data_IF_223547298681
#
_entry.id   IF_223547298681
#
_cell.length_a   1.000
_cell.length_b   1.000
_cell.length_c   1.000
_cell.angle_alpha   90.00
_cell.angle_beta   90.00
_cell.angle_gamma   90.00
#
_symmetry.space_group_name_H-M   'P 1'
#
loop_
_entity.id
_entity.type
_entity.pdbx_description
1 polymer ?
#
# COMPACT_ATOMS: atom_id res chain seq x y z
N UNK A 1 -5.75 13.98 -27.64
CA UNK A 1 -6.57 13.41 -26.48
C UNK A 1 -7.79 13.11 -26.60
N UNK A 2 -7.52 12.00 -26.33
CA UNK A 2 -8.16 10.91 -26.17
C UNK A 2 -9.98 10.41 -25.24
N UNK A 3 -10.40 12.14 -25.04
CA UNK A 3 -11.47 12.01 -24.37
C UNK A 3 -11.76 11.53 -23.55
N UNK A 4 -10.97 10.26 -22.53
CA UNK A 4 -11.07 10.07 -21.13
C UNK A 4 -10.52 11.40 -20.28
N UNK A 5 -11.13 11.32 -18.50
CA UNK A 5 -11.09 12.48 -17.60
C UNK A 5 -9.78 12.10 -17.30
N UNK A 6 -8.67 12.61 -16.78
CA UNK A 6 -7.61 12.35 -16.27
C UNK A 6 -7.91 11.98 -15.05
N UNK A 7 -7.20 10.64 -14.04
CA UNK A 7 -7.51 9.86 -12.69
C UNK A 7 -6.29 9.61 -12.20
N UNK A 8 -6.08 10.11 -10.64
CA UNK A 8 -4.64 9.54 -9.69
C UNK A 8 -5.61 8.64 -9.05
N UNK A 9 -5.10 7.47 -8.64
CA UNK A 9 -5.93 6.74 -7.94
C UNK A 9 -4.31 6.22 -7.40
N UNK A 10 -5.13 5.42 -5.92
CA UNK A 10 -4.42 4.73 -4.67
C UNK A 10 -3.10 3.55 -5.31
N UNK A 11 -4.15 2.58 -6.05
CA UNK A 11 -3.00 1.15 -6.01
C UNK A 11 -2.47 1.40 -7.59
N UNK A 12 -2.61 2.42 -8.19
CA UNK A 12 -2.05 2.57 -9.51
C UNK A 12 -0.71 3.13 -8.99
N UNK A 13 -0.70 4.24 -8.59
CA UNK A 13 0.56 4.64 -7.81
C UNK A 13 1.16 4.37 -7.07
N UNK A 14 0.43 2.82 -6.35
CA UNK A 14 1.81 1.98 -5.64
C UNK A 14 2.20 1.33 -7.35
N UNK A 15 1.38 0.67 -7.88
CA UNK A 15 2.07 -0.06 -9.01
C UNK A 15 3.19 0.64 -9.62
N UNK A 16 3.17 1.92 -9.91
CA UNK A 16 4.41 3.00 -10.65
C UNK A 16 5.28 3.05 -9.63
N UNK A 17 5.01 3.49 -8.27
CA UNK A 17 6.62 3.51 -7.38
C UNK A 17 7.33 2.26 -7.37
N UNK A 18 5.95 1.24 -6.70
CA UNK A 18 6.75 -0.12 -7.09
C UNK A 18 7.59 -0.43 -8.22
N UNK A 19 7.51 -0.05 -9.17
CA UNK A 19 8.36 -0.50 -10.57
C UNK A 19 9.43 0.25 -10.62
N UNK A 20 9.37 1.44 -9.88
CA UNK A 20 10.62 2.40 -10.05
C UNK A 20 11.59 2.10 -9.36
N UNK A 21 11.10 1.60 -8.00
CA UNK A 21 11.65 0.93 -6.50
C UNK A 21 12.66 -0.06 -7.48
N UNK A 22 11.63 -1.07 -7.35
CA UNK A 22 12.14 -2.24 -8.48
C UNK A 22 13.49 -2.25 -9.37
N UNK A 23 13.51 -1.03 -10.57
CA UNK A 23 14.23 -0.97 -11.67
C UNK A 23 15.47 -0.25 -10.43
N UNK A 24 15.37 0.81 -9.92
CA UNK A 24 16.59 1.15 -9.09
C UNK A 24 16.94 0.29 -8.36
N UNK A 25 16.40 -0.99 -7.45
CA UNK A 25 17.32 -1.89 -7.09
C UNK A 25 18.11 -2.83 -7.84
N UNK A 26 18.19 -2.40 -9.09
CA UNK A 26 19.32 -3.58 -10.18
C UNK A 26 19.67 -3.01 -11.20
N UNK A 27 19.66 -1.69 -11.44
CA UNK A 27 20.41 -0.09 -11.83
C UNK A 27 19.73 1.12 -11.41
N UNK A 28 20.66 1.22 -9.98
CA UNK A 28 20.63 2.57 -9.37
C UNK A 28 21.26 3.64 -10.36
N UNK A 29 19.86 4.60 -10.06
CA UNK A 29 19.95 6.34 -11.03
C UNK A 29 19.76 7.27 -9.65
N UNK A 30 20.27 8.36 -9.45
CA UNK A 30 20.31 9.41 -8.93
C UNK A 30 18.02 9.92 -9.79
N UNK A 31 18.17 10.51 -10.93
CA UNK A 31 17.42 10.93 -11.21
C UNK A 31 16.10 9.95 -10.92
N UNK A 32 15.68 8.49 -11.29
CA UNK A 32 14.81 7.38 -10.66
C UNK A 32 15.12 7.45 -9.00
N UNK A 33 15.70 7.39 -8.24
CA UNK A 33 15.41 7.91 -7.34
C UNK A 33 14.87 8.95 -6.75
N UNK A 34 15.16 10.17 -7.10
CA UNK A 34 14.34 11.78 -6.23
C UNK A 34 12.67 11.61 -7.68
N UNK A 35 12.61 10.37 -8.52
CA UNK A 35 11.11 10.49 -8.98
C UNK A 35 10.55 9.25 -8.03
N UNK A 36 11.46 8.61 -7.06
CA UNK A 36 10.76 7.98 -5.97
C UNK A 36 10.42 8.69 -4.90
N UNK A 37 11.30 9.84 -4.35
CA UNK A 37 11.17 10.41 -3.30
C UNK A 37 10.21 11.05 -3.47
N UNK A 38 10.12 11.95 -4.88
CA UNK A 38 8.70 13.19 -5.37
C UNK A 38 7.31 11.80 -5.26
N UNK A 39 7.38 10.79 -5.31
CA UNK A 39 6.27 10.11 -5.67
C UNK A 39 6.11 9.66 -4.38
N UNK A 40 6.41 9.04 -3.38
CA UNK A 40 6.52 8.82 -2.25
C UNK A 40 5.65 10.06 -1.36
N UNK A 41 6.06 10.97 -1.67
CA UNK A 41 5.91 12.08 -0.88
C UNK A 41 4.22 12.66 -1.43
N UNK A 42 4.27 12.85 -2.85
CA UNK A 42 3.03 12.78 -3.31
C UNK A 42 1.71 11.70 -2.92
N UNK A 43 2.39 10.44 -2.57
CA UNK A 43 1.65 9.46 -2.57
C UNK A 43 0.91 10.02 -0.99
N UNK A 44 2.02 9.98 -0.09
CA UNK A 44 1.56 10.09 1.77
C UNK A 44 0.56 11.38 1.33
N UNK A 45 0.72 12.58 0.82
CA UNK A 45 -0.05 13.78 0.98
C UNK A 45 -1.35 13.91 0.42
N UNK A 46 -1.81 12.97 -1.07
CA UNK A 46 -2.58 13.00 -1.41
C UNK A 46 -3.40 11.46 -1.75
N UNK A 47 -3.06 10.66 -0.72
CA UNK A 47 -3.64 9.68 -1.27
C UNK A 47 -4.05 9.24 0.09
N UNK A 48 -4.02 9.63 1.23
CA UNK A 48 -4.42 9.09 2.24
C UNK A 48 -5.80 10.42 2.81
N UNK A 49 -6.33 9.57 3.63
CA UNK A 49 -7.31 11.19 4.61
C UNK A 49 -6.30 11.37 5.90
N UNK A 50 -7.24 11.78 6.58
CA UNK A 50 -6.45 12.72 7.84
C UNK A 50 -6.58 11.84 9.22
N UNK A 51 -6.72 10.88 9.13
CA UNK A 51 -6.93 9.80 9.54
C UNK A 51 -5.58 8.93 9.40
N UNK A 52 -5.10 9.43 8.57
CA UNK A 52 -3.53 8.01 7.89
C UNK A 52 -4.56 6.90 6.79
N UNK A 53 -5.48 6.84 6.72
CA UNK A 53 -6.18 5.90 5.71
C UNK A 53 -6.09 5.65 4.63
N UNK A 54 -6.03 4.75 3.49
CA UNK A 54 -6.34 5.00 2.05
C UNK A 54 -7.55 5.64 1.50
N UNK A 55 -7.07 6.54 0.38
CA UNK A 55 -8.12 7.54 -0.03
C UNK A 55 -8.17 6.37 -1.73
N UNK A 56 -8.97 6.05 -2.36
CA UNK A 56 -8.94 5.32 -3.48
C UNK A 56 -8.64 6.65 -4.44
N UNK A 57 -8.98 7.57 -4.77
CA UNK A 57 -8.54 8.18 -5.56
C UNK A 57 -7.96 9.98 -4.87
N UNK A 58 -7.26 10.49 -5.25
CA UNK A 58 -6.56 12.04 -5.11
C UNK A 58 -6.87 12.94 -6.33
N UNK A 59 -7.72 12.26 -7.75
CA UNK A 59 -8.37 12.69 -8.75
C UNK A 59 -9.45 11.50 -9.22
N UNK A 60 -10.52 11.71 -8.69
CA UNK A 60 -11.59 10.86 -9.56
C UNK A 60 -12.18 11.46 -10.50
N UNK A 61 -12.55 10.07 -11.31
CA UNK A 61 -12.82 10.17 -12.61
C UNK A 61 -14.37 10.54 -13.25
N UNK A 62 -14.79 10.25 -11.68
CA UNK A 62 -16.19 10.21 -11.80
C UNK A 62 -16.55 10.11 -10.60
N UNK A 63 -17.88 10.18 -9.61
CA UNK A 63 -18.40 9.81 -8.45
C UNK A 63 -18.27 8.39 -7.95
N UNK A 64 -17.91 8.59 -6.66
CA UNK A 64 -17.32 7.13 -6.48
C UNK A 64 -18.49 6.60 -5.11
N UNK A 65 -19.20 5.59 -5.18
CA UNK A 65 -19.89 5.08 -4.04
C UNK A 65 -19.31 4.15 -2.85
N UNK A 66 -18.22 4.34 -2.80
CA UNK A 66 -17.09 4.11 -1.80
C UNK A 66 -15.88 4.48 -1.58
N UNK A 67 -15.86 4.80 0.01
CA UNK A 67 -14.87 5.03 0.66
C UNK A 67 -13.33 4.62 0.85
N UNK A 68 -13.35 3.25 0.61
CA UNK A 68 -12.26 2.73 0.47
C UNK A 68 -12.22 1.29 -0.27
N UNK A 69 -11.38 0.91 -1.03
CA UNK A 69 -11.35 -0.47 -1.35
C UNK A 69 -9.83 -1.03 -0.74
N UNK A 70 -10.21 -2.99 -0.81
CA UNK A 70 -9.20 -3.59 -0.11
C UNK A 70 -8.11 -3.28 -0.31
N UNK A 71 -7.99 -3.42 -1.97
CA UNK A 71 -6.83 -3.56 -2.89
C UNK A 71 -5.86 -2.14 -2.60
N UNK A 72 -6.65 -0.95 -2.72
CA UNK A 72 -5.24 -0.01 -1.43
C UNK A 72 -4.87 -0.64 -0.77
N UNK A 73 -5.27 -1.19 -0.15
CA UNK A 73 -5.09 -1.62 1.91
C UNK A 73 -3.63 -2.78 1.29
N UNK A 74 -3.91 -3.25 0.76
CA UNK A 74 -3.00 -4.59 -0.07
C UNK A 74 -1.10 -3.67 -0.66
N UNK A 75 -1.72 -2.96 -1.75
CA UNK A 75 -0.89 -2.18 -2.35
C UNK A 75 -0.01 -1.27 -1.47
N UNK A 76 -0.80 -0.75 -0.85
CA UNK A 76 -0.09 0.14 0.44
C UNK A 76 0.77 -0.88 1.16
N UNK A 77 0.30 -2.07 1.98
CA UNK A 77 1.60 -2.73 2.81
C UNK A 77 2.31 -3.19 1.53
N UNK A 78 1.93 -3.98 0.26
CA UNK A 78 3.15 -4.02 -0.40
C UNK A 78 4.51 -2.74 -0.97
N UNK A 79 3.89 -1.68 -1.24
CA UNK A 79 4.61 -0.68 -1.07
C UNK A 79 5.92 -0.09 -0.22
N UNK A 80 5.35 -0.20 1.15
CA UNK A 80 5.55 0.32 2.41
C UNK A 80 6.83 -0.94 2.70
N UNK A 81 6.32 -2.11 2.89
CA UNK A 81 7.14 -3.55 3.02
C UNK A 81 8.66 -3.18 1.61
N UNK A 82 7.97 -2.83 0.63
CA UNK A 82 9.36 -2.84 -0.80
C UNK A 82 10.78 -1.32 -0.05
N UNK A 83 9.65 -0.50 0.42
CA UNK A 83 10.75 0.74 0.36
C UNK A 83 10.59 0.82 2.13
N UNK A 84 10.56 -0.12 2.95
CA UNK A 84 10.38 -0.22 4.31
C UNK A 84 12.09 0.54 5.19
N UNK A 85 11.82 1.67 5.92
CA UNK A 85 12.90 2.42 6.58
C UNK A 85 13.60 3.32 5.81
N UNK A 86 12.99 3.42 4.50
CA UNK A 86 13.89 4.71 3.41
C UNK A 86 12.40 5.83 3.94
N UNK A 87 11.63 5.74 4.07
CA UNK A 87 10.43 6.75 4.15
C UNK A 87 9.47 6.75 5.55
N UNK A 88 10.33 7.31 6.43
CA UNK A 88 9.51 7.59 7.98
C UNK A 88 7.95 7.82 7.46
N UNK A 89 7.31 8.77 7.00
CA UNK A 89 6.00 9.13 6.76
C UNK A 89 5.05 7.94 6.08
N UNK A 90 5.99 6.69 5.19
CA UNK A 90 4.89 5.66 4.92
C UNK A 90 5.20 5.00 5.92
N UNK A 91 6.43 4.27 6.26
CA UNK A 91 6.02 3.40 7.49
C UNK A 91 5.11 3.83 8.60
N UNK A 92 4.62 4.98 8.64
CA UNK A 92 3.37 5.27 10.04
C UNK A 92 2.51 5.27 9.00
N UNK A 93 2.45 5.53 7.79
CA UNK A 93 1.01 5.09 7.13
C UNK A 93 0.87 3.56 7.39
N UNK A 94 1.54 2.59 7.08
CA UNK A 94 1.26 1.41 6.93
C UNK A 94 1.00 0.69 8.02
N UNK A 95 1.40 1.15 9.49
CA UNK A 95 1.32 0.86 10.51
C UNK A 95 -0.40 1.09 10.88
N UNK A 96 -1.22 2.48 10.44
CA UNK A 96 -1.83 2.58 10.55
C UNK A 96 -2.85 1.79 9.75
N UNK A 97 -2.28 1.60 8.00
CA UNK A 97 -3.32 0.81 7.53
C UNK A 97 -3.37 -0.77 8.26
N UNK A 98 -2.46 -1.45 8.75
CA UNK A 98 -2.46 -2.79 9.09
C UNK A 98 -3.44 -2.61 10.36
N UNK A 99 -3.20 -1.73 10.88
CA UNK A 99 -4.07 -1.95 12.32
C UNK A 99 -5.98 -1.54 11.91
N UNK A 100 -6.08 -0.90 11.12
CA UNK A 100 -7.41 -0.54 10.37
C UNK A 100 -8.06 -1.97 9.89
N UNK A 101 -6.62 -1.92 8.84
CA UNK A 101 -7.29 -3.60 8.46
C UNK A 101 -7.80 -4.81 9.21
N UNK A 102 -6.61 -5.05 10.18
CA UNK A 102 -6.99 -6.31 10.85
C UNK A 102 -7.93 -5.98 11.86
N UNK A 103 -8.42 -4.89 12.17
CA UNK A 103 -9.49 -4.13 13.22
C UNK A 103 -10.98 -4.62 12.67
N UNK A 104 -11.02 -4.18 11.32
CA UNK A 104 -12.07 -3.74 10.76
C UNK A 104 -12.95 -4.62 9.58
N UNK A 105 -11.48 -4.74 8.76
CA UNK A 105 -11.63 -5.63 7.40
C UNK A 105 -11.45 -7.01 7.15
N UNK A 106 -10.96 -7.49 8.56
CA UNK A 106 -11.07 -8.80 8.97
C UNK A 106 -12.75 -9.68 9.21
N UNK A 107 -13.58 -10.44 8.59
CA UNK A 107 -14.62 -11.06 9.10
C UNK A 107 -14.39 -11.97 10.07
N UNK A 108 -15.30 -12.66 10.76
CA UNK A 108 -15.16 -13.90 11.85
C UNK A 108 -14.50 -15.28 11.17
N UNK A 109 -14.99 -15.01 9.90
CA UNK A 109 -14.05 -16.49 8.83
C UNK A 109 -13.03 -16.39 8.88
N UNK A 110 -12.29 -15.07 8.81
CA UNK A 110 -11.18 -14.66 8.31
C UNK A 110 -11.35 -14.36 7.35
N UNK A 111 -11.62 -13.96 6.33
CA UNK A 111 -12.21 -13.68 5.22
C UNK A 111 -12.14 -12.16 5.25
N UNK A 112 -11.53 -11.15 4.44
CA UNK A 112 -11.65 -10.04 4.41
C UNK A 112 -13.01 -9.39 3.74
N UNK A 113 -13.46 -8.07 4.15
CA UNK A 113 -14.23 -7.42 3.59
C UNK A 113 -13.78 -6.48 1.81
N UNK A 114 -14.24 -6.73 1.02
CA UNK A 114 -13.93 -5.88 0.03
C UNK A 114 -13.98 -4.25 -0.46
N UNK A 115 -14.59 -3.82 0.14
CA UNK A 115 -14.61 -2.17 0.16
C UNK A 115 -15.81 -1.63 1.20
N UNK A 116 -15.22 -0.59 1.74
CA UNK A 116 -15.93 0.02 2.69
C UNK A 116 -17.49 1.07 2.01
N UNK A 117 -18.30 1.40 1.94
CA UNK A 117 -18.83 1.97 0.98
C UNK A 117 -19.24 3.57 2.33
N UNK A 118 -20.23 4.03 1.59
CA UNK A 118 -20.71 5.41 2.20
C UNK A 118 -21.43 4.85 2.98
N UNK A 119 -22.23 3.91 2.83
CA UNK A 119 -23.13 3.08 3.90
C UNK A 119 -23.03 1.58 3.75
N UNK A 120 -22.32 1.33 4.74
CA UNK A 120 -21.86 -0.22 5.06
C UNK A 120 -20.94 -0.54 4.15
N UNK A 121 -21.18 -1.89 3.92
CA UNK A 121 -19.67 -2.42 3.30
C UNK A 121 -20.10 -3.79 2.19
N UNK A 122 -19.28 -3.27 1.02
CA UNK A 122 -19.44 -4.69 0.42
C UNK A 122 -18.61 -5.57 1.02
N UNK A 123 -19.15 -7.16 1.06
CA UNK A 123 -18.20 -8.30 1.70
C UNK A 123 -18.78 -9.26 0.27
N UNK A 124 -19.26 -8.84 -0.73
CA UNK A 124 -18.63 -10.04 -2.01
C UNK A 124 -16.98 -10.22 -2.47
N UNK A 125 -16.96 -11.91 -1.90
CA UNK A 125 -15.19 -12.04 -1.67
C UNK A 125 -14.63 -11.93 -3.11
N UNK A 126 -13.65 -11.28 -2.98
CA UNK A 126 -13.15 -11.13 -4.03
C UNK A 126 -11.67 -11.88 -4.27
N UNK A 127 -11.76 -13.13 -4.20
CA UNK A 127 -10.38 -14.02 -3.93
C UNK A 127 -9.40 -13.79 -4.64
N UNK A 128 -9.58 -13.45 -6.75
CA UNK A 128 -8.40 -13.44 -7.18
C UNK A 128 -7.82 -12.45 -7.39
N UNK A 129 -8.61 -11.30 -6.24
CA UNK A 129 -8.27 -9.68 -6.72
C UNK A 129 -7.37 -9.37 -4.86
N UNK A 130 -8.60 -8.47 -4.58
CA UNK A 130 -8.22 -7.51 -3.32
C UNK A 130 -7.88 -8.83 -1.88
N UNK A 131 -8.49 -9.90 -1.85
CA UNK A 131 -7.78 -10.44 -0.74
C UNK A 131 -6.56 -11.69 -1.01
N UNK A 132 -6.40 -12.00 -1.99
CA UNK A 132 -5.10 -12.78 -2.33
C UNK A 132 -3.95 -11.95 -2.38
N UNK A 133 -4.24 -10.43 -2.91
CA UNK A 133 -3.05 -9.83 -2.72
C UNK A 133 -3.01 -9.08 -1.22
N UNK A 134 -4.16 -8.71 -0.54
CA UNK A 134 -3.94 -8.58 0.83
C UNK A 134 -3.18 -9.72 2.05
N UNK A 135 -3.84 -10.75 1.90
CA UNK A 135 -2.81 -11.93 2.19
C UNK A 135 -1.51 -12.16 1.23
N UNK A 136 -1.19 -11.97 0.32
CA UNK A 136 0.29 -11.77 0.07
C UNK A 136 1.05 -10.46 0.52
N UNK A 137 0.83 -9.33 0.58
CA UNK A 137 1.19 -8.18 1.05
C UNK A 137 1.30 -8.61 2.71
N UNK A 138 0.30 -9.08 3.52
CA UNK A 138 0.58 -9.72 4.94
C UNK A 138 1.73 -10.55 4.71
N UNK A 139 1.99 -11.40 4.38
CA UNK A 139 2.55 -12.63 4.30
C UNK A 139 4.17 -11.93 4.00
N UNK A 140 4.28 -11.34 2.99
CA UNK A 140 5.62 -10.40 2.42
C UNK A 140 6.16 -9.27 3.47
N UNK A 141 5.07 -9.04 4.34
CA UNK A 141 5.67 -8.48 5.23
C UNK A 141 6.09 -8.79 6.59
N UNK A 142 5.35 -9.76 7.32
CA UNK A 142 5.62 -10.80 7.86
C UNK A 142 7.33 -11.48 7.32
N UNK A 143 7.66 -11.92 6.50
CA UNK A 143 8.79 -12.20 5.96
C UNK A 143 10.64 -11.44 5.96
N UNK A 144 9.73 -9.78 5.41
CA UNK A 144 10.57 -9.12 5.71
C UNK A 144 10.78 -8.31 7.54
N UNK A 145 9.97 -8.60 8.20
CA UNK A 145 10.27 -8.43 9.30
C UNK A 145 11.34 -10.22 10.03
N UNK A 146 11.17 -11.00 10.02
CA UNK A 146 11.63 -12.06 10.10
C UNK A 146 13.22 -12.08 9.35
N UNK A 147 13.04 -11.43 7.96
CA UNK A 147 14.83 -11.45 7.56
C UNK A 147 15.25 -10.31 8.29
N UNK A 148 14.82 -9.63 8.54
CA UNK A 148 15.60 -7.74 9.04
C UNK A 148 15.89 -8.60 11.03
N UNK A 149 15.12 -9.76 11.63
CA UNK A 149 15.06 -9.45 13.07
C UNK A 149 16.61 -10.62 12.96
N UNK A 150 16.93 -11.24 11.64
CA UNK A 150 17.58 -12.68 11.65
C UNK A 150 18.94 -11.46 11.50
N UNK A 151 19.18 -10.80 10.14
CA UNK A 151 20.19 -9.63 10.02
C UNK A 151 21.11 -8.99 10.79
N UNK A 152 19.96 -8.74 12.27
CA UNK A 152 20.37 -7.82 13.34
C UNK A 152 20.70 -8.93 14.33
N UNK A 153 20.69 -9.71 14.56
CA UNK A 153 20.91 -11.07 15.18
C UNK A 153 22.51 -11.27 14.69
N UNK A 154 22.59 -11.37 13.52
CA UNK A 154 23.97 -11.90 12.80
C UNK A 154 25.06 -11.05 13.00
N UNK A 155 25.03 -9.13 12.54
CA UNK A 155 25.63 -8.95 13.13
C UNK A 155 26.17 -8.45 14.43
N UNK A 156 25.29 -8.66 15.71
CA UNK A 156 25.68 -8.89 16.62
C UNK A 156 26.86 -9.86 17.33
N UNK A 157 26.79 -11.19 16.45
CA UNK A 157 27.56 -12.36 16.91
C UNK A 157 28.65 -11.83 15.70
N UNK A 158 29.21 -10.85 15.19
CA UNK A 158 30.15 -10.37 14.59
C UNK A 158 31.02 -9.56 15.18
N UNK A 159 30.53 -9.18 16.48
CA UNK A 159 31.32 -7.86 16.96
C UNK A 159 31.43 -8.45 18.23
#
# INVERSE_FOLDING_TARGET
>A
MDGKRPFIDHFHTCFVLKGLAKVHSVMPSPDCWHAIERGVSYYVSQLFDERGLPRPFAKAPRLIVYRRELYDYAECINLATLLRGRFPQLDRRVATVIDDLLNRWVKKDGSFRSRHLHLGWDNVPMHRWAQAQTFRSLCARIADDVNREQAARSEQLTD
#
